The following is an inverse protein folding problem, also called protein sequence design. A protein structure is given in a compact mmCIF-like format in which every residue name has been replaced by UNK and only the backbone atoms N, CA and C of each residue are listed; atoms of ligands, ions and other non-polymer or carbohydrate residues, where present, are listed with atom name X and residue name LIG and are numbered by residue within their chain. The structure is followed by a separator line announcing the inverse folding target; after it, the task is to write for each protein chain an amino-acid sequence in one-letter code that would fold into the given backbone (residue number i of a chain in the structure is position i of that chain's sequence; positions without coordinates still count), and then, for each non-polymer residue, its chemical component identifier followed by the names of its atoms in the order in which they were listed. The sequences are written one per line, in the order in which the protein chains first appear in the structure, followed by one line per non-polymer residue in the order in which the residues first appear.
data_IF_191621123832
#
_entry.id   IF_191621123832
#
_cell.length_a   1.000
_cell.length_b   1.000
_cell.length_c   1.000
_cell.angle_alpha   90.00
_cell.angle_beta   90.00
_cell.angle_gamma   90.00
#
_symmetry.space_group_name_H-M   'P 1'
#
loop_
_entity.id
_entity.type
_entity.pdbx_description
1 polymer ?
#
# COMPACT_ATOMS: atom_id res chain seq x y z
N UNK A 1 15.05 11.92 -10.11
CA UNK A 1 13.93 12.99 -10.59
C UNK A 1 13.21 13.00 -9.42
N UNK A 2 12.52 14.26 -8.77
CA UNK A 2 11.85 14.56 -7.62
C UNK A 2 10.42 14.52 -7.91
N UNK A 3 9.39 14.19 -7.70
CA UNK A 3 8.05 13.94 -7.75
C UNK A 3 7.63 14.68 -6.10
N UNK A 4 6.78 15.93 -6.29
CA UNK A 4 6.47 16.83 -5.24
C UNK A 4 4.41 16.27 -5.36
N UNK A 5 4.16 15.70 -3.96
CA UNK A 5 2.78 15.66 -3.37
C UNK A 5 1.87 16.81 -2.79
N UNK A 6 1.08 17.06 -3.00
CA UNK A 6 0.12 18.15 -2.16
C UNK A 6 -0.85 17.16 -1.49
N UNK A 7 -1.11 17.38 -0.15
CA UNK A 7 -2.78 16.74 0.35
C UNK A 7 -2.70 17.40 1.63
N UNK A 8 -3.66 16.92 2.40
CA UNK A 8 -4.10 17.45 3.93
C UNK A 8 -3.87 15.91 4.51
N UNK A 9 -3.03 16.33 5.83
CA UNK A 9 -2.78 15.08 7.03
C UNK A 9 -3.99 15.03 7.70
N UNK A 10 -3.92 13.98 8.51
CA UNK A 10 -5.13 13.62 9.28
C UNK A 10 -5.39 14.41 10.26
N UNK A 11 -3.93 15.13 10.89
CA UNK A 11 -4.27 16.47 11.35
C UNK A 11 -5.07 17.72 10.62
N UNK A 12 -5.04 17.65 9.63
CA UNK A 12 -5.64 18.80 9.10
C UNK A 12 -4.52 19.82 8.19
N UNK A 13 -3.46 19.50 8.23
CA UNK A 13 -2.22 20.52 8.00
C UNK A 13 -2.34 20.31 6.28
N UNK A 14 -2.11 21.68 5.72
CA UNK A 14 -2.13 21.33 4.10
C UNK A 14 -0.18 21.33 4.41
N UNK A 15 0.12 20.22 3.11
CA UNK A 15 1.38 19.83 2.84
C UNK A 15 1.70 19.61 1.68
N UNK A 16 3.12 19.85 1.31
CA UNK A 16 4.05 19.41 0.33
C UNK A 16 4.87 18.46 0.77
N UNK A 17 4.90 17.11 -0.21
CA UNK A 17 5.73 16.09 0.25
C UNK A 17 6.79 16.20 -0.99
N UNK A 18 7.89 16.26 -1.07
CA UNK A 18 8.43 15.63 -2.19
C UNK A 18 9.58 14.07 -1.93
N UNK A 19 9.69 13.67 -3.19
CA UNK A 19 9.84 12.27 -2.90
C UNK A 19 11.01 12.00 -4.20
N UNK A 20 11.99 11.50 -3.59
CA UNK A 20 13.26 11.32 -4.91
C UNK A 20 13.64 10.01 -4.74
N UNK A 21 14.37 9.38 -5.50
CA UNK A 21 14.57 8.24 -5.51
C UNK A 21 13.44 7.28 -4.27
N UNK A 22 12.36 7.16 -4.71
CA UNK A 22 11.67 6.00 -3.53
C UNK A 22 11.93 6.91 -2.26
N UNK A 23 12.21 8.17 -1.35
CA UNK A 23 12.39 8.58 -0.69
C UNK A 23 12.17 9.68 -0.22
N UNK A 24 10.96 10.21 1.00
CA UNK A 24 10.82 11.22 1.10
C UNK A 24 12.10 12.40 1.54
N UNK A 25 12.20 13.05 0.35
CA UNK A 25 13.10 14.20 1.18
C UNK A 25 12.68 15.52 2.05
N UNK A 26 11.54 15.89 1.58
CA UNK A 26 11.48 16.92 2.62
C UNK A 26 9.54 17.04 2.56
N UNK A 27 9.27 17.77 3.62
CA UNK A 27 7.55 17.91 3.92
C UNK A 27 7.48 19.35 4.41
N UNK A 28 7.01 19.86 3.79
CA UNK A 28 6.50 21.10 4.07
C UNK A 28 5.41 21.59 4.40
N UNK A 29 4.80 22.31 5.29
CA UNK A 29 3.40 23.03 5.13
C UNK A 29 3.38 24.36 4.21
N UNK A 30 2.08 24.00 3.56
CA UNK A 30 1.77 24.73 2.22
C UNK A 30 0.49 25.79 2.67
N UNK A 31 -0.21 26.99 2.45
CA UNK A 31 -1.13 27.50 2.54
C UNK A 31 -2.19 26.55 2.46
N UNK A 32 -3.25 26.34 2.63
CA UNK A 32 -4.78 25.61 2.51
C UNK A 32 -5.27 26.04 1.24
N UNK A 33 -5.41 25.40 0.08
CA UNK A 33 -5.56 25.75 -1.18
C UNK A 33 -6.95 24.90 -1.63
N UNK A 34 -8.09 24.95 -1.27
CA UNK A 34 -8.96 24.42 -1.81
C UNK A 34 -9.23 23.21 -1.54
N UNK A 35 -9.98 21.73 -1.81
CA UNK A 35 -10.18 20.47 -1.89
C UNK A 35 -8.80 19.76 -1.83
N UNK A 36 -7.91 19.78 -1.20
CA UNK A 36 -6.80 18.61 -1.66
C UNK A 36 -6.79 17.56 -1.19
N UNK A 37 -6.53 16.29 -1.67
CA UNK A 37 -6.84 14.71 -1.25
C UNK A 37 -6.06 15.00 -0.04
N UNK A 38 -6.80 13.84 0.63
CA UNK A 38 -5.70 13.26 1.90
C UNK A 38 -4.49 12.94 1.42
N UNK A 39 -3.40 12.76 2.07
CA UNK A 39 -2.15 12.13 2.39
C UNK A 39 -1.69 11.92 3.69
N UNK A 40 -1.60 10.61 3.81
CA UNK A 40 -1.28 10.03 5.02
C UNK A 40 -0.04 8.87 4.51
N UNK A 41 0.71 8.12 5.95
CA UNK A 41 1.23 6.94 5.82
C UNK A 41 0.32 5.81 5.20
N UNK A 42 0.92 4.38 4.25
CA UNK A 42 0.15 3.50 4.13
C UNK A 42 -0.62 2.86 4.83
N UNK A 43 -1.15 1.99 4.77
CA UNK A 43 -1.63 1.19 5.93
C UNK A 43 -0.94 -0.39 6.08
N UNK A 44 -0.86 -0.27 6.86
CA UNK A 44 -0.17 -2.15 6.83
C UNK A 44 -1.49 -2.93 7.17
N UNK A 45 -1.49 -4.29 6.31
CA UNK A 45 -2.48 -4.92 6.65
C UNK A 45 -2.13 -6.70 7.43
N UNK A 46 -2.36 -6.64 8.82
CA UNK A 46 -1.73 -7.85 9.54
C UNK A 46 -2.08 -9.31 9.00
N UNK A 47 -3.09 -9.22 8.20
CA UNK A 47 -3.66 -10.50 7.84
C UNK A 47 -4.87 -10.40 6.25
N UNK A 48 -3.49 -10.94 5.70
CA UNK A 48 -4.11 -10.48 4.11
C UNK A 48 -4.15 -11.64 3.40
N UNK A 49 -5.44 -12.75 2.64
CA UNK A 49 -5.49 -14.14 2.58
C UNK A 49 -5.58 -14.07 1.09
N UNK A 50 -5.70 -12.82 0.38
CA UNK A 50 -5.47 -13.34 -0.99
C UNK A 50 -6.50 -12.02 -1.58
N UNK A 51 -6.83 -11.65 -2.92
CA UNK A 51 -7.69 -10.71 -3.73
C UNK A 51 -7.91 -11.08 -5.24
N UNK A 52 -9.14 -10.47 -5.47
CA UNK A 52 -9.45 -10.35 -7.27
C UNK A 52 -9.00 -12.16 -7.48
N UNK A 53 -9.86 -12.91 -6.70
CA UNK A 53 -10.22 -14.14 -6.36
C UNK A 53 -9.23 -15.17 -6.68
N UNK A 54 -7.23 -14.24 -6.03
CA UNK A 54 -6.15 -14.98 -5.78
C UNK A 54 -6.08 -15.51 -4.28
N UNK A 55 -5.57 -16.55 -3.88
CA UNK A 55 -5.63 -16.80 -2.13
C UNK A 55 -4.31 -17.02 -2.63
N UNK A 56 -3.67 -16.78 -1.44
CA UNK A 56 -1.89 -16.95 -0.69
C UNK A 56 -1.49 -18.13 -0.91
N UNK A 57 -2.54 -19.11 -0.34
CA UNK A 57 -2.74 -20.40 -0.14
C UNK A 57 -2.52 -21.36 -1.85
N UNK A 58 -2.79 -20.53 -2.64
CA UNK A 58 -2.48 -21.32 -4.18
C UNK A 58 -1.21 -20.67 -4.70
N UNK A 59 -0.47 -19.87 -4.39
CA UNK A 59 0.80 -19.59 -4.74
C UNK A 59 1.26 -20.37 -5.29
N UNK A 60 1.50 -21.63 -5.40
CA UNK A 60 2.31 -22.27 -6.38
C UNK A 60 1.81 -22.75 -7.60
N UNK A 61 0.14 -22.84 -7.50
CA UNK A 61 -0.21 -22.97 -8.88
C UNK A 61 -0.14 -21.73 -9.33
N UNK A 62 -0.50 -20.34 -8.87
CA UNK A 62 -0.55 -18.94 -9.64
C UNK A 62 0.45 -18.07 -9.38
N UNK A 63 1.75 -18.16 -9.81
CA UNK A 63 2.84 -17.67 -9.01
C UNK A 63 2.93 -16.49 -9.20
N UNK A 64 1.54 -15.29 -10.08
CA UNK A 64 1.40 -14.21 -10.46
C UNK A 64 0.83 -13.59 -9.18
N UNK A 65 0.07 -14.29 -7.99
CA UNK A 65 -0.50 -13.78 -7.57
C UNK A 65 -0.17 -13.24 -6.20
N UNK A 66 1.34 -13.03 -6.28
CA UNK A 66 1.95 -12.21 -4.75
C UNK A 66 2.23 -10.73 -5.32
N UNK A 67 2.12 -10.56 -6.88
CA UNK A 67 2.19 -9.22 -7.44
C UNK A 67 1.06 -8.68 -7.69
N UNK A 68 -0.03 -9.72 -8.12
CA UNK A 68 -1.25 -9.40 -8.64
C UNK A 68 -2.34 -8.76 -7.17
N UNK A 69 -2.03 -9.33 -5.92
CA UNK A 69 -2.84 -8.98 -4.89
C UNK A 69 -1.96 -7.71 -4.01
N UNK A 70 -0.57 -7.90 -4.36
CA UNK A 70 0.45 -6.65 -3.79
C UNK A 70 -0.31 -5.25 -4.63
N UNK A 71 -0.29 -5.39 -6.16
CA UNK A 71 -0.69 -4.40 -6.42
C UNK A 71 -1.96 -3.91 -6.59
N UNK A 72 -2.88 -4.48 -6.17
CA UNK A 72 -4.28 -4.05 -5.56
C UNK A 72 -5.09 -3.88 -4.35
N UNK A 73 -3.65 -4.29 -3.48
CA UNK A 73 -3.75 -3.49 -2.02
C UNK A 73 -3.21 -2.20 -1.94
N UNK A 74 -1.87 -2.15 -2.55
CA UNK A 74 -1.61 -0.92 -3.04
C UNK A 74 -2.64 0.11 -3.55
N UNK A 75 -3.46 0.22 -4.04
CA UNK A 75 -4.42 0.81 -5.01
C UNK A 75 -5.82 1.46 -4.09
N UNK A 76 -5.78 0.69 -2.61
CA UNK A 76 -6.57 0.84 -1.97
C UNK A 76 -5.72 1.05 -0.70
N UNK A 77 -4.30 1.72 -0.35
CA UNK A 77 -3.44 2.36 0.04
C UNK A 77 -3.05 1.95 1.00
N UNK A 78 -2.65 0.07 0.68
CA UNK A 78 -1.94 -0.63 1.41
C UNK A 78 -0.84 -1.01 1.00
N UNK A 79 0.21 -0.18 1.71
CA UNK A 79 1.83 -0.23 1.13
C UNK A 79 2.50 -1.28 1.83
N UNK A 80 1.66 -2.09 3.41
CA UNK A 80 2.72 -3.66 3.59
C UNK A 80 1.81 -4.34 4.05
N UNK A 81 1.69 -5.63 3.68
CA UNK A 81 0.92 -6.64 3.98
C UNK A 81 1.68 -8.16 4.20
N UNK A 82 0.92 -8.58 5.74
CA UNK A 82 1.21 -10.64 6.01
C UNK A 82 0.32 -11.04 5.03
N UNK A 83 1.06 -11.86 3.97
CA UNK A 83 0.50 -12.63 3.27
C UNK A 83 0.08 -13.89 4.08
N UNK A 84 -1.56 -13.80 4.19
CA UNK A 84 -1.41 -15.27 5.17
C UNK A 84 -2.04 -16.53 4.52
N UNK A 85 -1.43 -17.55 4.84
CA UNK A 85 -2.17 -18.73 4.67
C UNK A 85 -3.15 -19.60 5.72
N UNK A 86 -4.49 -19.85 5.24
CA UNK A 86 -5.43 -20.41 5.90
C UNK A 86 -4.86 -21.31 5.71
N UNK A 87 -6.08 -22.79 7.28
CA UNK A 87 -6.19 -23.92 7.10
C UNK A 87 -5.99 -24.89 5.89
N UNK A 88 -5.10 -25.65 5.50
CA UNK A 88 -5.37 -26.68 4.58
C UNK A 88 -3.99 -27.60 4.53
N UNK A 89 -3.68 -29.10 4.13
CA UNK A 89 -3.10 -29.82 4.15
C UNK A 89 -1.60 -29.23 4.49
N UNK A 90 -0.62 -30.07 5.38
CA UNK A 90 0.81 -29.14 5.33
C UNK A 90 1.65 -29.71 4.08
N UNK A 91 1.44 -30.82 3.21
CA UNK A 91 2.11 -30.81 2.04
C UNK A 91 1.87 -29.36 1.20
N UNK A 92 0.29 -28.89 1.31
CA UNK A 92 0.15 -28.01 0.45
C UNK A 92 0.39 -26.45 0.65
N UNK A 93 1.35 -26.32 2.15
CA UNK A 93 2.26 -25.26 2.85
C UNK A 93 3.47 -25.41 2.51
N UNK A 94 3.75 -26.09 1.58
CA UNK A 94 5.93 -26.13 1.67
C UNK A 94 5.79 -25.62 0.38
#
# INVERSE_FOLDING_TARGET
MSNRYRGTTLEGNAVEVEVDEERIVAVEEIAADGALPLIAPPLVDLQHNGAKHLAFNRVHEAPETLETVARHALRHGVGRLLATITTQAYEDSL
#
